data_IF_361092828843
#
_entry.id   IF_361092828843
#
_cell.length_a   1.000
_cell.length_b   1.000
_cell.length_c   1.000
_cell.angle_alpha   90.00
_cell.angle_beta   90.00
_cell.angle_gamma   90.00
#
_symmetry.space_group_name_H-M   'P 1'
#
loop_
_entity.id
_entity.type
_entity.pdbx_description
1 polymer ?
#
# COMPACT_ATOMS: atom_id res chain seq x y z
N UNK A 1 1.66 18.40 -2.67
CA UNK A 1 1.43 17.19 -2.51
C UNK A 1 0.67 15.98 -3.08
N UNK A 2 0.06 16.09 -4.51
CA UNK A 2 -0.04 15.68 -5.83
C UNK A 2 0.69 14.58 -6.66
N UNK A 3 1.99 15.18 -6.49
CA UNK A 3 2.87 14.89 -7.49
C UNK A 3 3.53 13.64 -6.35
N UNK A 4 3.79 13.76 -5.18
CA UNK A 4 4.48 12.34 -4.35
C UNK A 4 3.41 11.46 -3.77
N UNK A 5 2.38 11.75 -4.17
CA UNK A 5 1.21 10.68 -4.23
C UNK A 5 1.14 9.92 -5.07
N UNK A 6 1.02 10.62 -6.96
CA UNK A 6 1.21 10.05 -7.67
C UNK A 6 2.54 9.17 -8.19
N UNK A 7 3.97 9.74 -7.75
CA UNK A 7 5.25 9.33 -8.05
C UNK A 7 5.46 7.80 -7.04
N UNK A 8 4.75 7.70 -5.90
CA UNK A 8 4.64 6.62 -4.51
C UNK A 8 4.16 5.35 -5.62
N UNK A 9 2.65 6.28 -5.97
CA UNK A 9 2.06 5.20 -6.74
C UNK A 9 2.61 4.51 -7.44
N UNK A 10 3.54 5.16 -8.47
CA UNK A 10 4.17 4.33 -9.29
C UNK A 10 5.61 3.88 -9.28
N UNK A 11 5.77 4.33 -7.99
CA UNK A 11 6.81 3.72 -7.37
C UNK A 11 7.04 2.00 -6.68
N UNK A 12 5.79 2.06 -6.68
CA UNK A 12 4.73 0.82 -5.79
C UNK A 12 4.66 -0.49 -6.67
N UNK A 13 4.15 0.25 -8.25
CA UNK A 13 3.95 -0.57 -9.04
C UNK A 13 5.34 -0.99 -9.91
N UNK A 14 6.54 -0.27 -9.77
CA UNK A 14 7.72 -0.73 -10.35
C UNK A 14 8.29 -2.01 -9.56
N UNK A 15 7.88 -1.90 -7.88
CA UNK A 15 8.54 -2.68 -6.61
C UNK A 15 7.65 -4.33 -7.23
N UNK A 16 6.32 -3.98 -7.04
CA UNK A 16 5.89 -5.26 -7.95
C UNK A 16 6.24 -6.56 -9.13
N UNK A 17 6.54 -5.04 -9.92
CA UNK A 17 7.20 -5.85 -11.49
C UNK A 17 8.59 -6.61 -10.92
N UNK A 18 9.65 -5.50 -9.96
CA UNK A 18 10.48 -6.21 -9.95
C UNK A 18 10.99 -7.19 -9.13
N UNK A 19 9.96 -7.42 -7.68
CA UNK A 19 10.17 -8.43 -6.65
C UNK A 19 8.82 -8.91 -6.79
N UNK A 20 8.22 -9.50 -7.92
CA UNK A 20 6.80 -10.15 -7.74
C UNK A 20 6.40 -10.94 -6.59
N UNK A 21 5.63 -10.93 -5.48
CA UNK A 21 5.26 -11.40 -4.60
C UNK A 21 3.55 -12.26 -4.33
N UNK A 22 3.30 -13.43 -3.84
CA UNK A 22 1.87 -13.43 -3.01
C UNK A 22 1.79 -13.44 -1.64
N UNK A 23 0.88 -13.04 -1.18
CA UNK A 23 0.28 -12.54 0.78
C UNK A 23 0.57 -14.27 0.97
N UNK A 24 0.54 -14.33 2.45
CA UNK A 24 0.44 -15.15 3.22
C UNK A 24 -0.58 -16.23 3.36
N UNK A 25 -1.79 -15.99 3.06
CA UNK A 25 -2.91 -16.57 2.99
C UNK A 25 -2.91 -17.99 1.44
N UNK A 26 -1.67 -17.61 0.97
CA UNK A 26 -1.56 -18.93 -0.70
C UNK A 26 -0.11 -19.79 0.30
N UNK A 27 0.54 -19.09 0.89
CA UNK A 27 1.89 -20.27 1.47
C UNK A 27 2.22 -20.69 2.84
N UNK A 28 1.01 -19.98 3.62
CA UNK A 28 1.69 -20.52 5.05
C UNK A 28 0.24 -21.01 5.33
N UNK A 29 -0.71 -20.40 4.81
CA UNK A 29 -2.41 -20.49 5.09
C UNK A 29 -2.96 -21.85 4.01
N UNK A 30 -3.79 -22.47 4.50
CA UNK A 30 -4.84 -23.07 3.76
C UNK A 30 -5.84 -22.11 3.11
N UNK A 31 -5.75 -21.47 1.98
CA UNK A 31 -6.88 -20.35 1.34
C UNK A 31 -8.23 -21.22 1.21
N UNK A 32 -8.23 -22.28 1.20
CA UNK A 32 -9.85 -22.82 1.03
C UNK A 32 -10.34 -22.84 2.50
N UNK A 33 -9.86 -22.68 3.57
CA UNK A 33 -10.28 -22.26 5.11
C UNK A 33 -10.14 -21.15 5.51
N UNK A 34 -9.89 -19.97 4.67
CA UNK A 34 -10.10 -18.66 5.25
C UNK A 34 -11.23 -18.50 5.80
N UNK A 35 -12.35 -18.56 5.49
CA UNK A 35 -13.85 -18.38 6.26
C UNK A 35 -13.71 -19.37 7.34
N UNK A 36 -13.84 -19.65 7.60
CA UNK A 36 -13.63 -20.45 8.62
C UNK A 36 -12.42 -20.52 9.77
N UNK A 37 -11.32 -20.02 9.47
CA UNK A 37 -9.99 -19.79 10.16
C UNK A 37 -10.55 -18.01 10.60
N UNK A 38 -10.57 -17.20 10.06
CA UNK A 38 -11.12 -15.82 9.97
C UNK A 38 -12.58 -15.45 9.48
N UNK A 39 -13.54 -15.76 10.22
CA UNK A 39 -14.84 -15.63 9.90
C UNK A 39 -15.22 -14.61 9.91
N UNK A 40 -14.74 -13.76 10.75
CA UNK A 40 -15.23 -12.09 10.45
C UNK A 40 -16.55 -11.83 11.14
N UNK A 41 -16.85 -10.64 10.38
CA UNK A 41 -18.49 -10.29 10.17
C UNK A 41 -19.28 -10.50 9.71
N UNK A 42 -20.67 -9.85 9.43
CA UNK A 42 -21.58 -10.17 8.32
C UNK A 42 -21.08 -9.88 7.01
N UNK A 43 -20.73 -9.14 6.98
CA UNK A 43 -20.10 -8.20 5.70
C UNK A 43 -18.85 -8.89 5.08
N UNK A 44 -18.24 -9.88 5.99
CA UNK A 44 -16.56 -10.28 5.36
C UNK A 44 -16.63 -10.95 4.56
N UNK A 45 -17.72 -12.10 4.05
CA UNK A 45 -17.11 -12.93 3.51
C UNK A 45 -17.41 -12.08 1.69
N UNK A 46 -18.59 -11.34 1.96
CA UNK A 46 -18.77 -10.33 0.71
C UNK A 46 -17.72 -9.51 0.30
N UNK A 47 -16.83 -9.16 0.91
CA UNK A 47 -16.04 -8.05 0.71
C UNK A 47 -14.51 -8.83 0.74
N UNK A 48 -14.35 -10.13 1.24
CA UNK A 48 -13.64 -11.07 0.72
C UNK A 48 -13.30 -11.48 -0.47
N UNK A 49 -14.49 -11.84 -1.41
CA UNK A 49 -15.07 -12.23 -2.21
C UNK A 49 -14.84 -11.07 -3.71
N UNK A 50 -15.37 -10.37 -3.15
CA UNK A 50 -14.89 -8.56 -4.15
C UNK A 50 -13.54 -8.47 -3.93
N UNK A 51 -12.63 -8.58 -2.96
CA UNK A 51 -11.09 -8.66 -3.25
C UNK A 51 -10.41 -9.46 -3.80
N UNK A 52 -10.85 -10.61 -4.02
CA UNK A 52 -10.59 -12.38 -4.47
C UNK A 52 -10.83 -12.01 -5.94
N UNK A 53 -12.12 -11.37 -6.03
CA UNK A 53 -11.91 -11.11 -7.75
C UNK A 53 -11.33 -10.10 -8.02
N UNK A 54 -10.88 -8.85 -7.44
CA UNK A 54 -10.02 -8.10 -7.64
C UNK A 54 -8.84 -8.43 -8.42
N UNK A 55 -8.09 -9.33 -7.14
CA UNK A 55 -7.39 -10.24 -7.49
C UNK A 55 -7.01 -11.49 -8.70
N UNK A 56 -7.88 -11.06 -9.27
CA UNK A 56 -8.28 -12.17 -10.37
C UNK A 56 -8.50 -13.84 -10.24
N UNK A 57 -8.67 -14.35 -9.03
CA UNK A 57 -9.00 -15.21 -8.15
C UNK A 57 -10.47 -15.72 -7.45
N UNK A 58 -11.61 -15.20 -8.58
CA UNK A 58 -13.20 -15.53 -7.90
C UNK A 58 -13.39 -16.91 -7.69
N UNK A 59 -14.57 -16.75 -6.59
CA UNK A 59 -14.82 -17.96 -6.17
C UNK A 59 -14.64 -19.54 -7.03
N UNK A 60 -14.44 -20.47 -6.97
CA UNK A 60 -14.02 -21.68 -7.91
C UNK A 60 -12.99 -21.53 -8.60
N UNK A 61 -11.81 -20.66 -8.40
CA UNK A 61 -10.90 -20.82 -9.16
C UNK A 61 -10.12 -21.71 -8.42
N UNK A 62 -9.66 -22.55 -9.52
CA UNK A 62 -8.45 -23.76 -9.00
C UNK A 62 -6.68 -23.40 -9.00
N UNK A 63 -6.76 -23.75 -8.06
CA UNK A 63 -4.66 -23.19 -7.47
C UNK A 63 -4.68 -21.69 -7.60
N UNK A 64 -5.53 -20.89 -7.05
CA UNK A 64 -5.58 -19.39 -6.86
C UNK A 64 -4.07 -18.97 -6.64
N UNK A 65 -3.16 -19.91 -6.10
CA UNK A 65 -1.78 -18.99 -5.82
C UNK A 65 -1.02 -19.09 -7.18
N UNK A 66 -1.60 -19.71 -8.49
CA UNK A 66 -0.81 -19.52 -9.65
C UNK A 66 -1.44 -18.43 -10.43
N UNK A 67 -2.51 -17.80 -10.22
CA UNK A 67 -3.38 -16.75 -10.85
C UNK A 67 -3.38 -15.40 -10.62
N UNK A 68 -3.13 -15.42 -9.11
CA UNK A 68 -3.23 -14.62 -8.41
C UNK A 68 -2.29 -13.20 -8.74
N UNK A 69 -2.62 -11.71 -8.42
CA UNK A 69 -2.15 -10.96 -9.10
C UNK A 69 -0.62 -10.68 -7.87
N UNK A 70 0.52 -10.63 -8.53
CA UNK A 70 1.54 -11.24 -7.67
C UNK A 70 2.64 -9.65 -7.12
N UNK A 71 1.67 -8.33 -6.61
CA UNK A 71 1.62 -7.22 -6.05
C UNK A 71 1.71 -7.13 -4.65
N UNK A 72 2.48 -8.57 -3.84
CA UNK A 72 2.57 -8.36 -2.55
C UNK A 72 3.85 -7.52 -2.44
N UNK A 73 4.64 -7.35 -2.54
CA UNK A 73 6.07 -6.76 -2.31
C UNK A 73 6.19 -5.66 -3.24
N UNK A 74 6.61 -4.76 -2.92
CA UNK A 74 6.49 -4.26 -1.21
C UNK A 74 5.02 -3.35 -1.01
N UNK A 75 5.02 -3.12 -0.04
CA UNK A 75 3.20 -3.06 0.61
C UNK A 75 3.21 -1.81 -0.02
N UNK A 76 2.15 -1.95 -1.14
CA UNK A 76 1.62 -0.53 -1.60
C UNK A 76 0.92 0.47 -0.48
N UNK A 77 -0.16 -0.94 0.19
CA UNK A 77 -0.90 -0.50 1.28
C UNK A 77 -0.21 0.92 2.46
N UNK A 78 0.76 -0.20 2.52
CA UNK A 78 1.45 0.99 3.54
C UNK A 78 2.20 1.77 3.38
N UNK A 79 2.84 1.84 1.45
CA UNK A 79 3.50 2.78 1.69
C UNK A 79 2.69 4.50 1.37
N UNK A 80 1.59 3.86 0.41
CA UNK A 80 0.45 5.09 0.18
C UNK A 80 0.21 5.62 1.76
N UNK A 81 -0.49 4.66 2.82
CA UNK A 81 -1.16 4.97 3.86
C UNK A 81 0.38 6.07 4.36
N UNK A 82 1.06 5.83 4.78
CA UNK A 82 1.78 6.32 5.38
C UNK A 82 2.48 7.72 4.60
N UNK A 83 2.41 7.96 3.55
CA UNK A 83 2.80 8.85 2.81
C UNK A 83 1.51 10.04 3.10
N UNK A 84 0.62 9.45 2.77
CA UNK A 84 -0.70 10.52 3.36
C UNK A 84 -0.52 10.55 4.96
N UNK A 85 -0.47 9.82 5.75
CA UNK A 85 -0.31 10.07 7.15
C UNK A 85 0.43 11.26 7.31
N UNK A 86 2.39 10.87 6.86
CA UNK A 86 3.13 11.70 7.01
C UNK A 86 2.45 13.19 6.29
N UNK A 87 2.07 13.22 5.54
CA UNK A 87 1.88 15.62 4.93
C UNK A 87 0.81 15.38 5.64
N UNK A 88 -0.55 14.51 6.04
CA UNK A 88 -1.49 15.19 6.57
C UNK A 88 -0.78 16.26 7.78
N UNK A 89 0.33 14.96 8.30
CA UNK A 89 0.85 15.89 9.87
C UNK A 89 1.89 16.60 9.42
N UNK A 90 2.48 16.97 8.31
CA UNK A 90 3.30 17.61 8.53
C UNK A 90 3.08 19.14 7.73
N UNK A 91 1.79 19.37 6.39
CA UNK A 91 1.06 20.51 6.40
C UNK A 91 -0.29 20.69 7.26
N UNK A 92 0.06 19.96 8.45
CA UNK A 92 -1.08 20.45 9.67
C UNK A 92 -2.54 20.23 9.13
N UNK A 93 -2.88 18.98 8.24
CA UNK A 93 -4.50 19.14 7.90
C UNK A 93 -5.38 18.94 9.11
N UNK A 94 -6.83 19.52 9.25
CA UNK A 94 -7.70 18.97 9.30
C UNK A 94 -8.36 17.62 9.78
N UNK A 95 -8.13 17.04 8.49
CA UNK A 95 -7.60 15.43 8.88
C UNK A 95 -6.92 14.64 9.36
N UNK A 96 -5.47 15.06 9.37
CA UNK A 96 -4.48 14.27 10.29
C UNK A 96 -4.87 13.22 10.95
N UNK A 97 -5.90 13.49 12.00
CA UNK A 97 -6.10 12.39 12.98
C UNK A 97 -7.00 11.36 12.77
N UNK A 98 -7.34 11.49 11.26
CA UNK A 98 -8.51 10.54 10.53
C UNK A 98 -7.79 9.57 9.94
N UNK A 99 -6.58 10.48 9.48
CA UNK A 99 -6.16 9.50 8.61
C UNK A 99 -4.87 8.70 9.45
N UNK A 100 -4.62 9.24 10.68
CA UNK A 100 -3.46 8.48 11.77
C UNK A 100 -4.10 7.29 12.03
N UNK A 101 -5.67 7.42 12.38
CA UNK A 101 -6.31 6.34 13.04
C UNK A 101 -6.89 5.03 11.90
N UNK A 102 -7.45 5.54 10.86
CA UNK A 102 -7.54 5.16 9.57
C UNK A 102 -6.63 3.75 9.55
N UNK A 103 -5.63 5.11 8.67
CA UNK A 103 -4.18 4.45 8.47
C UNK A 103 -3.56 3.14 9.12
N UNK A 104 -3.36 3.69 10.54
CA UNK A 104 -2.79 2.74 10.99
C UNK A 104 -3.42 1.54 11.36
N UNK A 105 -5.07 1.84 11.24
CA UNK A 105 -5.86 0.21 11.18
C UNK A 105 -5.80 -0.57 10.09
N UNK A 106 -5.40 0.39 8.86
CA UNK A 106 -5.26 -0.09 7.26
C UNK A 106 -3.89 -1.22 7.01
N UNK A 107 -2.68 -0.43 7.86
CA UNK A 107 -1.47 -1.43 7.80
C UNK A 107 -1.48 -2.52 8.76
N UNK A 108 -2.30 -2.48 9.92
CA UNK A 108 -2.60 -4.03 11.01
C UNK A 108 -3.82 -4.50 9.75
N UNK A 109 -4.43 -4.09 9.15
CA UNK A 109 -5.21 -4.86 8.81
C UNK A 109 -4.39 -5.94 7.22
N UNK A 110 -3.78 -5.43 6.95
CA UNK A 110 -2.89 -6.14 5.56
C UNK A 110 -2.28 -7.43 6.18
N UNK A 111 -1.81 -7.29 7.66
CA UNK A 111 -0.86 -8.21 7.80
C UNK A 111 -2.14 -9.39 9.18
N UNK A 112 -3.18 -8.84 9.63
CA UNK A 112 -3.88 -9.75 9.82
C UNK A 112 -5.03 -10.76 9.04
N UNK A 113 -5.44 -9.54 8.48
CA UNK A 113 -5.71 -10.82 6.94
C UNK A 113 -4.81 -11.43 6.44
N UNK A 114 -3.75 -11.64 6.62
CA UNK A 114 -2.90 -12.58 6.15
C UNK A 114 -2.37 -11.90 4.17
N UNK A 115 -3.08 -10.47 3.87
CA UNK A 115 -2.69 -10.17 2.63
C UNK A 115 -0.91 -9.99 2.52
N UNK A 116 -1.00 -9.45 3.43
CA UNK A 116 0.55 -9.27 3.57
C UNK A 116 1.72 -9.92 4.78
N UNK A 117 3.05 -9.98 4.59
CA UNK A 117 4.18 -10.59 5.57
C UNK A 117 4.24 -9.05 5.84
N UNK A 118 4.92 -9.11 7.27
CA UNK A 118 5.68 -7.91 7.70
C UNK A 118 6.69 -6.99 6.98
N UNK A 119 7.75 -8.39 6.46
CA UNK A 119 9.21 -8.14 5.52
C UNK A 119 8.25 -6.84 4.00
N UNK A 120 7.25 -7.12 3.81
CA UNK A 120 6.49 -6.97 2.81
C UNK A 120 5.85 -4.82 3.33
N UNK A 121 5.71 -4.75 4.34
CA UNK A 121 5.28 -3.46 5.54
C UNK A 121 6.62 -2.74 5.28
N UNK A 122 7.81 -3.08 5.89
CA UNK A 122 8.98 -2.99 5.83
C UNK A 122 9.51 -2.52 4.43
N UNK A 123 9.25 -3.20 3.19
CA UNK A 123 9.27 -2.68 2.42
C UNK A 123 8.51 -1.47 1.55
N UNK A 124 7.42 -1.45 2.44
CA UNK A 124 6.65 -0.33 1.91
C UNK A 124 6.96 1.09 2.73
N UNK A 125 7.51 0.77 4.20
CA UNK A 125 8.24 1.85 5.09
C UNK A 125 9.80 2.67 3.74
N UNK A 126 10.60 1.44 3.33
CA UNK A 126 11.31 2.27 2.65
C UNK A 126 10.71 3.08 1.58
N UNK A 127 9.99 1.76 0.69
CA UNK A 127 9.57 2.83 -0.48
C UNK A 127 9.16 4.17 -0.32
N UNK A 128 7.95 4.52 1.17
CA UNK A 128 7.74 5.50 0.93
C UNK A 128 8.75 6.45 1.30
N UNK A 129 9.96 6.41 1.94
CA UNK A 129 10.74 7.35 2.49
C UNK A 129 11.32 7.60 1.00
N UNK A 130 12.51 6.52 0.32
CA UNK A 130 12.65 6.97 -1.09
C UNK A 130 11.84 7.91 -1.62
N UNK A 131 10.29 7.56 -1.76
CA UNK A 131 9.48 8.57 -2.29
C UNK A 131 9.81 10.03 -1.87
N UNK A 132 10.04 10.03 -0.71
CA UNK A 132 9.54 11.48 -0.19
C UNK A 132 11.08 12.13 -0.39
N UNK A 133 11.75 11.18 -0.72
CA UNK A 133 13.51 12.12 -1.26
C UNK A 133 14.05 11.66 -2.63
N UNK A 134 13.41 11.39 -3.56
CA UNK A 134 13.51 11.30 -4.74
C UNK A 134 12.27 12.01 -5.47
N UNK A 135 11.10 12.31 -4.55
CA UNK A 135 10.16 13.33 -5.46
C UNK A 135 10.03 14.61 -4.82
N UNK A 136 11.15 14.64 -3.45
CA UNK A 136 11.57 16.43 -3.31
C UNK A 136 12.52 16.87 -4.46
N UNK A 137 13.87 15.92 -4.80
CA UNK A 137 14.79 16.10 -5.63
C UNK A 137 14.19 16.25 -7.07
N UNK A 138 13.38 15.09 -7.88
CA UNK A 138 12.74 15.46 -8.72
C UNK A 138 11.39 16.61 -9.03
N UNK A 139 11.10 17.09 -8.29
CA UNK A 139 10.06 17.98 -8.27
C UNK A 139 10.82 19.18 -8.64
N UNK A 140 11.59 19.30 -7.55
CA UNK A 140 12.64 21.00 -7.47
C UNK A 140 13.42 20.93 -8.67
N UNK A 141 13.98 19.82 -9.02
CA UNK A 141 14.59 20.16 -10.53
C UNK A 141 13.68 20.24 -11.82
N UNK A 142 12.75 19.81 -11.89
CA UNK A 142 11.85 20.34 -12.76
C UNK A 142 11.50 21.67 -12.63
N UNK A 143 10.91 21.82 -11.37
CA UNK A 143 11.03 23.09 -11.31
C UNK A 143 11.87 24.09 -11.84
N UNK A 144 12.92 23.95 -11.54
CA UNK A 144 14.80 24.67 -11.85
C UNK A 144 14.91 24.82 -13.44
N UNK A 145 14.27 23.44 -13.87
CA UNK A 145 14.74 23.69 -15.78
C UNK A 145 13.18 24.53 -16.32
N UNK A 146 11.98 24.58 -15.81
CA UNK A 146 11.10 25.83 -16.02
C UNK A 146 11.31 26.62 -15.47
N UNK A 147 12.31 27.48 -14.84
CA UNK A 147 12.84 28.58 -14.22
C UNK A 147 11.84 29.38 -12.99
N UNK A 148 10.95 27.69 -12.58
CA UNK A 148 9.79 28.26 -11.77
C UNK A 148 10.50 28.08 -9.93
N UNK A 149 9.60 28.81 -8.86
CA UNK A 149 10.44 28.66 -7.83
C UNK A 149 10.31 26.82 -6.93
N UNK A 150 11.31 26.79 -6.31
CA UNK A 150 11.47 25.68 -5.56
C UNK A 150 10.57 25.72 -4.19
N UNK A 151 10.33 24.25 -4.75
CA UNK A 151 9.50 23.91 -3.37
C UNK A 151 10.29 23.84 -2.12
N UNK A 152 10.21 24.57 -0.74
CA UNK A 152 10.52 23.81 0.45
C UNK A 152 9.38 23.55 1.04
N UNK A 153 9.62 22.58 2.39
CA UNK A 153 8.79 22.00 3.44
C UNK A 153 8.32 23.48 4.18
N UNK A 154 7.25 23.19 4.96
CA UNK A 154 7.19 24.09 5.92
C UNK A 154 7.90 24.21 7.29
N UNK A 155 8.77 25.31 7.62
CA UNK A 155 9.39 24.75 9.38
C UNK A 155 8.26 24.40 10.06
N UNK A 156 8.41 23.57 10.76
CA UNK A 156 7.38 22.75 11.78
C UNK A 156 7.52 24.01 12.83
#
# INVERSE_FOLDING_TARGET
MTFIIVLGFFLSYIGYILLPAIGPRFTLHNFDLTNVELPGLFLTNYLREIVNAGESIPAGTPNPELVVQRDAFPSGHTQMTLLVMYLSVKFNSKTKYFFLINGSLLIFATVYLRYHYVADLIGGVIFMIFTLWSGYKLYNYIMQLHSKEKFEYPKN
#
